data_IF_817757474481
#
_entry.id   IF_817757474481
#
_cell.length_a   1.000
_cell.length_b   1.000
_cell.length_c   1.000
_cell.angle_alpha   90.00
_cell.angle_beta   90.00
_cell.angle_gamma   90.00
#
_symmetry.space_group_name_H-M   'P 1'
#
loop_
_entity.id
_entity.type
_entity.pdbx_description
1 polymer ?
#
# COMPACT_ATOMS: atom_id res chain seq x y z
N UNK A 1 -17.85 -9.32 13.05
CA UNK A 1 -16.20 -8.75 12.50
C UNK A 1 -16.61 -7.52 11.33
N UNK A 2 -15.95 -6.80 11.05
CA UNK A 2 -15.97 -6.10 10.02
C UNK A 2 -14.13 -5.68 8.91
N UNK A 3 -14.00 -4.83 8.68
CA UNK A 3 -12.85 -4.81 7.94
C UNK A 3 -12.30 -3.60 7.04
N UNK A 4 -11.39 -2.98 7.51
CA UNK A 4 -10.90 -1.38 6.96
C UNK A 4 -10.16 -1.86 6.21
N UNK A 5 -10.42 -1.30 4.88
CA UNK A 5 -8.98 -0.81 3.49
C UNK A 5 -8.09 0.42 3.83
N UNK A 6 -6.89 -0.65 4.23
CA UNK A 6 -6.01 0.82 4.66
C UNK A 6 -4.54 0.67 3.33
N UNK A 7 -4.77 0.38 2.27
CA UNK A 7 -3.98 0.32 1.31
C UNK A 7 -4.81 0.54 0.05
N UNK A 8 -4.94 1.67 -0.40
CA UNK A 8 -6.18 2.50 -1.26
C UNK A 8 -5.29 3.40 -2.32
N UNK A 9 -5.28 3.35 -3.55
CA UNK A 9 -4.91 4.64 -4.43
C UNK A 9 -5.84 5.08 -5.18
N UNK A 10 -6.32 6.38 -4.83
CA UNK A 10 -7.27 7.45 -6.23
C UNK A 10 -7.10 7.83 -6.93
N UNK A 11 -7.82 8.45 -7.49
CA UNK A 11 -7.67 8.76 -8.95
C UNK A 11 -5.94 10.31 -8.87
N UNK A 12 -5.79 10.45 -7.90
CA UNK A 12 -4.77 11.31 -7.26
C UNK A 12 -3.32 10.60 -7.55
N UNK A 13 -3.31 9.21 -7.66
CA UNK A 13 -2.00 8.01 -8.03
C UNK A 13 -2.18 8.34 -9.28
N UNK A 14 -1.43 9.65 -9.89
CA UNK A 14 -1.59 10.12 -11.48
C UNK A 14 -0.85 8.65 -12.42
N UNK A 15 -1.67 8.30 -13.42
CA UNK A 15 -1.44 7.15 -14.50
C UNK A 15 -1.17 6.03 -13.31
N UNK A 16 -1.80 5.66 -12.12
CA UNK A 16 -1.75 3.90 -11.87
C UNK A 16 -3.31 3.96 -11.39
N UNK A 17 -3.68 4.61 -10.60
CA UNK A 17 -5.16 4.86 -9.99
C UNK A 17 -5.87 5.12 -10.69
N UNK A 18 -6.71 4.41 -10.36
CA UNK A 18 -8.83 4.27 -11.24
C UNK A 18 -9.34 4.75 -10.44
N UNK A 19 -9.39 5.05 -9.06
CA UNK A 19 -10.57 4.89 -8.20
C UNK A 19 -10.88 6.66 -7.71
N UNK A 20 -12.03 6.90 -8.03
CA UNK A 20 -12.29 7.94 -7.54
C UNK A 20 -13.12 8.13 -6.32
N UNK A 21 -12.37 8.76 -5.49
CA UNK A 21 -12.42 9.34 -3.64
C UNK A 21 -14.04 9.06 -3.74
N UNK A 22 -14.93 9.85 -4.16
CA UNK A 22 -16.30 9.84 -4.02
C UNK A 22 -17.14 7.99 -4.07
N UNK A 23 -16.08 7.83 -5.15
CA UNK A 23 -16.82 6.38 -5.00
C UNK A 23 -16.30 5.13 -4.16
N UNK A 24 -14.79 5.57 -3.58
CA UNK A 24 -14.60 4.67 -2.52
C UNK A 24 -15.04 5.05 -1.55
N UNK A 25 -15.92 6.13 -0.62
CA UNK A 25 -16.76 6.63 -0.18
C UNK A 25 -17.73 5.73 0.58
N UNK A 26 -18.75 5.52 -0.99
CA UNK A 26 -20.13 5.25 -1.23
C UNK A 26 -20.07 3.41 -1.29
N UNK A 27 -18.58 3.36 -1.39
CA UNK A 27 -18.45 1.43 -1.33
C UNK A 27 -18.25 1.16 -0.11
N UNK A 28 -17.11 1.99 0.73
CA UNK A 28 -17.12 1.68 2.35
C UNK A 28 -17.92 1.88 2.56
N UNK A 29 -19.30 2.66 3.06
CA UNK A 29 -20.64 2.70 3.48
C UNK A 29 -21.39 1.29 2.91
N UNK A 30 -21.15 1.37 1.23
CA UNK A 30 -22.13 0.00 1.25
C UNK A 30 -21.79 -1.38 1.70
N UNK A 31 -20.51 -1.50 1.83
CA UNK A 31 -20.14 -2.44 2.48
C UNK A 31 -20.30 -2.23 4.17
N UNK A 32 -20.40 -1.45 4.36
CA UNK A 32 -20.60 -1.29 6.50
C UNK A 32 -19.02 -1.37 6.74
N UNK A 33 -18.28 -0.46 5.88
CA UNK A 33 -16.90 -0.31 6.25
C UNK A 33 -17.12 0.83 7.47
N UNK A 34 -16.10 0.13 8.38
CA UNK A 34 -16.33 1.78 9.62
C UNK A 34 -15.21 2.90 9.66
N UNK A 35 -14.10 2.80 8.06
CA UNK A 35 -12.70 3.87 7.75
C UNK A 35 -12.62 3.26 6.92
N UNK A 36 -11.58 4.40 5.93
CA UNK A 36 -11.23 4.46 4.61
C UNK A 36 -9.96 5.11 4.72
N UNK A 37 -8.83 4.28 4.58
CA UNK A 37 -7.23 4.88 4.30
C UNK A 37 -7.78 5.53 2.72
N UNK A 38 -6.64 6.60 2.64
CA UNK A 38 -5.89 7.44 1.11
C UNK A 38 -4.77 7.25 1.37
N UNK A 39 -3.75 6.31 0.49
CA UNK A 39 -2.63 5.90 0.21
C UNK A 39 -2.00 5.77 -0.86
N UNK A 40 -2.17 7.37 -1.76
CA UNK A 40 -1.72 7.01 -2.99
C UNK A 40 -0.19 7.38 -3.32
N UNK A 41 0.31 6.80 -4.23
CA UNK A 41 1.86 7.35 -4.48
C UNK A 41 2.48 8.03 -4.45
N UNK A 42 3.16 8.25 -3.63
CA UNK A 42 4.42 9.06 -3.14
C UNK A 42 3.64 10.57 -3.11
N UNK A 43 2.32 10.92 -3.41
CA UNK A 43 2.07 12.22 -2.71
C UNK A 43 0.20 12.47 -2.00
N UNK A 44 0.55 13.66 -1.69
CA UNK A 44 -0.71 13.74 -0.86
C UNK A 44 -1.60 14.87 -1.67
N UNK A 45 -1.89 14.81 -2.72
CA UNK A 45 -2.78 15.95 -3.72
C UNK A 45 -4.25 15.21 -3.21
N UNK A 46 -4.82 13.94 -3.35
CA UNK A 46 -6.07 14.08 -2.96
C UNK A 46 -6.40 14.47 -1.17
N UNK A 47 -5.41 14.62 -0.26
CA UNK A 47 -5.84 14.31 0.70
C UNK A 47 -7.21 15.47 1.34
N UNK A 48 -7.06 16.72 0.66
CA UNK A 48 -8.06 17.87 0.52
C UNK A 48 -9.09 17.74 -0.08
N UNK A 49 -9.58 16.84 -1.30
CA UNK A 49 -11.14 16.24 -1.41
C UNK A 49 -11.26 15.05 -0.90
N UNK A 50 -10.51 14.19 -0.48
CA UNK A 50 -10.51 13.34 0.31
C UNK A 50 -11.19 13.51 1.46
N UNK A 51 -11.07 14.55 2.36
CA UNK A 51 -11.22 14.99 3.98
C UNK A 51 -12.61 15.93 3.49
N UNK A 52 -12.77 16.39 2.83
CA UNK A 52 -13.84 17.23 2.31
C UNK A 52 -14.86 16.39 1.61
N UNK A 53 -15.05 15.16 0.78
CA UNK A 53 -15.80 14.34 0.48
C UNK A 53 -16.09 12.83 1.79
N UNK A 54 -15.34 12.98 2.81
CA UNK A 54 -15.15 12.09 4.23
C UNK A 54 -16.64 12.68 5.21
N UNK A 55 -16.87 14.20 4.64
CA UNK A 55 -17.94 15.19 5.59
C UNK A 55 -18.95 14.48 5.24
N UNK A 56 -19.25 14.37 3.89
CA UNK A 56 -20.32 13.65 2.96
C UNK A 56 -20.83 12.38 3.75
N UNK A 57 -20.46 11.45 4.56
CA UNK A 57 -19.86 10.36 4.94
C UNK A 57 -19.11 10.00 6.46
N UNK A 58 -20.27 10.40 7.48
CA UNK A 58 -19.97 10.60 9.09
C UNK A 58 -20.03 9.38 9.86
N UNK A 59 -20.51 8.48 8.58
CA UNK A 59 -20.39 6.33 9.29
C UNK A 59 -19.11 6.29 8.74
N UNK A 60 -17.99 6.66 7.87
CA UNK A 60 -16.75 6.03 7.40
C UNK A 60 -16.04 6.91 7.73
N UNK A 61 -14.71 6.80 8.89
CA UNK A 61 -13.58 7.77 9.27
C UNK A 61 -12.64 7.66 8.35
N UNK A 62 -12.67 8.86 7.72
CA UNK A 62 -10.89 8.96 6.83
C UNK A 62 -9.95 9.02 7.84
N UNK A 63 -8.84 8.00 6.88
CA UNK A 63 -7.81 7.73 7.43
C UNK A 63 -6.59 8.68 6.35
N UNK A 64 -5.74 9.47 6.50
CA UNK A 64 -4.72 9.63 5.33
C UNK A 64 -3.77 9.05 5.96
N UNK A 65 -3.05 8.86 4.58
CA UNK A 65 -1.66 8.39 4.33
C UNK A 65 -1.16 8.18 3.21
N UNK A 66 0.11 7.56 2.41
CA UNK A 66 0.89 7.79 1.85
C UNK A 66 1.67 6.15 1.46
N UNK A 67 1.57 5.92 0.31
CA UNK A 67 2.56 4.88 -0.42
C UNK A 67 3.61 5.94 -0.58
N UNK A 68 4.61 6.14 0.03
CA UNK A 68 5.80 6.72 0.05
C UNK A 68 7.18 5.59 -0.57
N UNK A 69 7.68 6.33 -1.46
CA UNK A 69 8.73 5.63 -2.05
C UNK A 69 10.57 5.43 -1.45
N UNK A 70 10.89 4.79 -0.83
CA UNK A 70 11.86 4.33 -0.26
C UNK A 70 13.03 4.44 -0.81
N UNK A 71 14.48 5.36 -1.00
CA UNK A 71 15.54 4.84 -1.70
C UNK A 71 16.25 4.07 -0.78
N UNK A 72 16.63 3.08 -1.91
CA UNK A 72 17.70 2.37 -1.24
C UNK A 72 18.65 1.84 -0.60
N UNK A 73 19.38 3.12 -0.77
CA UNK A 73 20.34 3.54 0.42
C UNK A 73 20.28 4.81 1.02
N UNK A 74 20.52 6.14 -0.26
CA UNK A 74 20.11 7.69 -0.08
C UNK A 74 19.55 7.97 -0.94
N UNK A 75 18.50 9.16 -0.36
CA UNK A 75 17.45 9.90 -1.35
C UNK A 75 18.24 10.77 -2.45
N UNK A 76 19.61 10.98 -1.96
CA UNK A 76 20.08 12.26 -2.53
C UNK A 76 21.53 11.39 -3.65
N UNK A 77 21.45 9.97 -3.87
CA UNK A 77 21.97 9.28 -4.74
C UNK A 77 21.54 9.10 -6.03
N UNK A 78 21.75 9.10 -7.02
CA UNK A 78 21.22 8.97 -8.78
C UNK A 78 22.08 8.09 -10.02
N UNK A 79 22.67 6.77 -9.32
CA UNK A 79 23.03 6.31 -9.83
C UNK A 79 22.50 5.65 -10.99
N UNK A 80 21.78 5.67 -11.74
CA UNK A 80 20.85 5.41 -13.38
C UNK A 80 20.15 4.20 -13.13
N UNK A 81 19.88 3.20 -13.86
CA UNK A 81 18.63 2.26 -13.10
C UNK A 81 18.66 2.44 -12.39
N UNK A 82 19.78 1.70 -11.10
CA UNK A 82 19.61 1.24 -9.79
C UNK A 82 19.01 2.28 -8.87
N UNK A 83 19.17 3.69 -8.88
CA UNK A 83 18.38 4.08 -8.35
C UNK A 83 17.15 4.62 -8.75
N UNK A 84 16.54 4.28 -9.99
CA UNK A 84 15.43 4.21 -10.55
C UNK A 84 14.57 3.42 -9.83
N UNK A 85 14.90 2.59 -9.33
CA UNK A 85 14.24 1.20 -8.26
C UNK A 85 14.24 2.52 -6.48
N UNK A 86 12.83 1.79 -6.14
CA UNK A 86 12.83 2.05 -4.54
C UNK A 86 11.45 1.17 -4.26
N UNK A 87 12.10 1.07 -2.81
CA UNK A 87 11.15 0.45 -1.92
C UNK A 87 9.41 1.39 -1.83
N UNK A 88 8.14 0.53 -1.92
CA UNK A 88 7.23 0.63 -0.91
C UNK A 88 7.20 1.11 0.30
N UNK A 89 6.64 1.92 0.85
CA UNK A 89 6.11 1.74 2.33
C UNK A 89 4.85 2.60 2.49
N UNK A 90 4.04 2.18 3.45
CA UNK A 90 2.52 2.38 3.71
C UNK A 90 3.19 3.32 4.67
N UNK A 91 2.58 4.71 4.99
CA UNK A 91 3.02 5.38 6.12
C UNK A 91 1.27 6.00 6.31
N UNK A 92 0.60 5.94 7.10
CA UNK A 92 -0.86 6.53 7.65
C UNK A 92 -0.77 7.33 9.37
N UNK A 93 -1.39 8.47 9.11
CA UNK A 93 -1.18 9.53 10.20
C UNK A 93 -2.58 9.12 11.46
N UNK A 94 -1.39 8.27 12.26
CA UNK A 94 -1.95 8.28 13.66
C UNK A 94 -3.00 9.54 14.47
N UNK A 95 -2.24 10.62 14.12
CA UNK A 95 -2.80 11.82 14.63
C UNK A 95 -2.61 12.76 13.45
N UNK A 96 -2.50 14.13 14.73
CA UNK A 96 -2.10 15.50 13.72
C UNK A 96 -0.41 15.89 13.68
N UNK A 97 0.32 15.50 14.53
CA UNK A 97 1.59 14.89 14.53
C UNK A 97 1.97 14.70 13.31
N UNK A 98 1.74 13.03 13.10
CA UNK A 98 1.60 12.15 11.88
C UNK A 98 1.45 12.55 10.99
N UNK A 99 0.11 13.13 10.44
CA UNK A 99 -0.21 14.06 9.72
C UNK A 99 0.98 14.96 8.97
N UNK A 100 1.19 16.22 10.08
CA UNK A 100 2.48 17.07 9.65
C UNK A 100 3.64 16.48 9.53
N UNK A 101 4.29 15.52 9.91
CA UNK A 101 5.10 14.86 9.67
C UNK A 101 5.16 13.65 8.85
N UNK A 102 4.18 13.03 8.04
CA UNK A 102 3.90 13.05 6.55
C UNK A 102 3.91 14.01 5.18
N UNK A 103 3.00 15.31 5.61
CA UNK A 103 3.13 16.14 4.97
C UNK A 103 5.43 16.52 4.66
N UNK A 104 5.63 16.35 5.49
CA UNK A 104 7.09 16.34 5.34
C UNK A 104 7.88 15.65 4.74
N UNK A 105 7.59 14.03 5.00
CA UNK A 105 8.47 13.21 4.57
C UNK A 105 7.63 13.56 2.69
N UNK A 106 6.62 13.34 2.47
CA UNK A 106 6.00 13.63 0.97
C UNK A 106 7.34 14.93 0.04
N UNK A 107 6.87 16.36 1.05
CA UNK A 107 7.75 17.31 0.83
C UNK A 107 9.23 17.40 -0.11
N UNK A 108 10.02 16.44 1.35
CA UNK A 108 11.25 16.39 1.19
C UNK A 108 11.82 15.20 0.11
N UNK A 109 10.93 14.20 0.38
CA UNK A 109 10.90 13.55 -0.71
C UNK A 109 11.05 13.86 -2.20
N UNK A 110 10.45 14.77 -2.06
CA UNK A 110 10.08 15.91 -3.58
C UNK A 110 11.54 16.72 -3.98
N UNK A 111 11.36 17.23 -2.67
CA UNK A 111 12.94 18.71 -3.13
C UNK A 111 13.50 18.11 -2.86
N UNK A 112 14.21 17.04 -2.21
CA UNK A 112 15.27 16.26 -2.02
C UNK A 112 15.94 15.28 -2.77
N UNK A 113 14.97 14.31 -2.61
CA UNK A 113 14.93 12.74 -2.97
C UNK A 113 14.18 12.58 -4.90
N UNK A 114 13.88 13.37 -5.46
CA UNK A 114 13.24 13.42 -6.10
C UNK A 114 14.46 12.45 -7.54
N UNK A 115 13.94 12.03 -7.79
CA UNK A 115 14.54 11.24 -9.57
C UNK A 115 13.71 10.68 -10.60
N UNK A 116 13.50 9.67 -10.35
CA UNK A 116 12.23 8.87 -11.15
C UNK A 116 10.64 8.78 -10.10
N UNK A 117 11.02 9.11 -8.73
CA UNK A 117 9.87 9.04 -7.98
C UNK A 117 10.35 9.75 -6.89
N UNK A 118 9.49 10.48 -5.75
CA UNK A 118 10.06 11.25 -4.81
C UNK A 118 10.13 10.65 -3.77
N UNK A 119 11.67 10.37 -3.73
CA UNK A 119 11.77 9.14 -2.46
C UNK A 119 12.49 9.61 -1.12
N UNK A 120 12.29 9.19 -0.21
CA UNK A 120 13.11 9.19 1.27
C UNK A 120 14.04 7.78 1.18
N UNK A 121 14.37 7.96 3.33
CA UNK A 121 14.97 7.05 3.18
C UNK A 121 15.03 6.85 4.70
N UNK A 122 15.46 6.09 5.30
CA UNK A 122 15.59 5.69 6.31
C UNK A 122 15.97 6.62 7.58
N UNK A 123 16.81 7.68 7.13
CA UNK A 123 16.84 9.14 7.93
C UNK A 123 15.94 9.49 8.21
N UNK A 124 15.24 9.91 7.21
CA UNK A 124 14.08 11.37 7.13
C UNK A 124 12.53 10.40 7.97
N UNK A 125 12.70 8.84 7.63
CA UNK A 125 11.85 8.27 8.54
C UNK A 125 12.12 7.86 9.89
N UNK A 126 13.37 7.98 10.61
CA UNK A 126 13.56 7.94 11.79
C UNK A 126 13.39 9.28 12.47
N UNK A 127 13.55 10.59 11.67
CA UNK A 127 13.18 11.90 11.99
C UNK A 127 12.23 12.82 12.10
N UNK A 128 11.41 11.46 11.37
CA UNK A 128 9.53 11.94 11.31
C UNK A 128 8.44 10.79 11.31
N UNK A 129 9.09 9.57 11.99
CA UNK A 129 8.19 8.53 12.13
C UNK A 129 7.35 8.94 13.36
N UNK A 130 7.16 9.84 14.56
CA UNK A 130 6.16 10.17 15.64
C UNK A 130 4.94 10.28 15.03
N UNK A 131 4.01 9.72 15.27
CA UNK A 131 2.75 9.28 14.96
C UNK A 131 2.15 8.91 13.31
N UNK A 132 2.64 8.01 13.23
CA UNK A 132 2.84 7.00 12.18
C UNK A 132 2.87 5.87 12.39
N UNK A 133 1.50 5.41 12.12
CA UNK A 133 1.26 3.69 11.55
C UNK A 133 2.19 3.51 10.49
N UNK A 134 2.92 2.34 10.55
CA UNK A 134 3.82 2.02 9.58
C UNK A 134 3.43 0.62 9.03
N UNK A 135 3.44 0.16 7.58
CA UNK A 135 3.12 -1.53 7.26
C UNK A 135 4.20 -1.89 6.15
N UNK A 136 4.49 -3.15 5.84
CA UNK A 136 5.81 -3.22 4.73
C UNK A 136 4.86 -3.75 3.50
N UNK A 137 3.75 -2.98 2.90
CA UNK A 137 3.33 -2.31 1.53
C UNK A 137 3.12 -4.02 1.12
N UNK A 138 3.28 -3.69 -0.27
CA UNK A 138 2.89 -4.43 -1.16
C UNK A 138 4.44 -5.44 -1.91
N UNK A 139 4.60 -6.43 -2.43
CA UNK A 139 5.36 -7.06 -3.14
C UNK A 139 6.91 -5.84 -3.66
N UNK A 140 6.44 -4.78 -3.96
CA UNK A 140 7.42 -3.89 -4.08
C UNK A 140 7.93 -3.01 -2.82
N UNK A 141 7.83 -3.69 -1.52
CA UNK A 141 8.23 -3.16 -0.09
C UNK A 141 9.55 -3.74 0.01
N UNK A 142 9.89 -2.98 0.31
CA UNK A 142 11.72 -3.42 1.33
C UNK A 142 11.53 -4.84 1.81
N UNK A 143 10.69 -5.30 2.46
CA UNK A 143 10.55 -6.85 3.46
C UNK A 143 10.21 -7.74 2.37
N UNK A 144 9.01 -7.60 1.50
CA UNK A 144 8.94 -8.87 0.56
C UNK A 144 9.44 -8.89 -0.67
N UNK A 145 10.48 -7.70 -0.58
CA UNK A 145 11.48 -8.25 -1.74
C UNK A 145 12.78 -8.68 -1.61
N UNK A 146 13.06 -8.46 -0.20
CA UNK A 146 14.18 -9.42 -0.03
C UNK A 146 13.43 -10.78 0.40
N UNK A 147 12.44 -10.86 0.72
CA UNK A 147 12.21 -12.67 0.77
C UNK A 147 12.35 -12.87 -0.50
N UNK A 148 11.28 -12.58 -1.90
CA UNK A 148 11.78 -12.83 -3.06
C UNK A 148 12.79 -12.75 -3.63
N UNK A 149 14.23 -11.80 -3.08
CA UNK A 149 15.59 -12.76 -3.48
C UNK A 149 16.15 -14.04 -2.53
N UNK A 150 15.59 -14.67 -1.59
CA UNK A 150 15.88 -15.38 -0.81
C UNK A 150 16.82 -14.90 0.32
N UNK A 151 16.79 -13.70 0.65
CA UNK A 151 17.48 -12.95 1.55
C UNK A 151 16.70 -12.99 2.76
N UNK A 152 16.42 -13.57 4.13
CA UNK A 152 15.73 -13.52 4.64
C UNK A 152 17.02 -12.94 5.89
N UNK A 153 17.60 -12.78 6.22
CA UNK A 153 18.51 -12.53 7.02
C UNK A 153 18.32 -10.94 7.04
N UNK A 154 18.26 -10.35 5.58
CA UNK A 154 17.89 -8.95 5.53
C UNK A 154 16.32 -8.96 5.28
N UNK A 155 15.33 -9.46 4.80
CA UNK A 155 14.00 -9.49 5.68
C UNK A 155 14.04 -9.22 7.07
N UNK A 156 14.47 -9.48 7.59
CA UNK A 156 14.48 -9.93 9.39
C UNK A 156 14.61 -8.55 9.64
N UNK A 157 16.30 -8.47 9.35
CA UNK A 157 16.88 -7.03 9.23
C UNK A 157 16.12 -5.96 9.71
N UNK A 158 15.75 -5.72 8.28
CA UNK A 158 14.50 -4.76 7.75
C UNK A 158 13.35 -4.70 9.03
N UNK A 159 12.73 -5.69 8.65
CA UNK A 159 11.94 -6.22 10.08
C UNK A 159 12.24 -5.42 11.33
N UNK A 160 13.14 -6.01 11.80
CA UNK A 160 13.58 -5.41 13.09
C UNK A 160 14.20 -3.62 13.09
N UNK A 161 14.56 -3.28 12.23
CA UNK A 161 14.74 -1.96 11.68
C UNK A 161 13.85 -1.00 11.51
N UNK A 162 12.40 -1.47 11.25
CA UNK A 162 11.15 -0.69 11.21
C UNK A 162 10.26 -1.28 13.04
N UNK A 163 10.41 -2.21 13.29
CA UNK A 163 9.96 -1.92 14.74
C UNK A 163 10.71 -1.16 15.59
N UNK A 164 11.98 -1.28 15.78
CA UNK A 164 12.38 -0.29 16.68
C UNK A 164 12.11 0.99 16.14
N UNK A 165 11.46 1.82 15.29
CA UNK A 165 11.43 2.69 15.11
C UNK A 165 9.62 3.77 15.50
N UNK A 166 9.04 1.94 14.96
CA UNK A 166 7.61 2.50 15.15
C UNK A 166 6.58 1.54 15.72
N UNK A 167 7.62 0.85 17.09
CA UNK A 167 7.12 -0.10 17.78
C UNK A 167 6.05 -0.89 17.69
N UNK A 168 4.74 -0.69 18.23
CA UNK A 168 3.50 -1.65 18.46
C UNK A 168 2.83 -0.62 17.02
N UNK A 169 3.14 0.53 16.67
CA UNK A 169 2.53 1.20 15.24
C UNK A 169 3.25 0.52 14.03
N UNK A 170 3.55 -0.54 14.17
CA UNK A 170 4.11 -1.50 13.16
C UNK A 170 3.62 -2.40 12.67
N UNK A 171 3.24 -2.85 11.70
CA UNK A 171 2.80 -3.72 10.97
C UNK A 171 2.94 -4.65 10.03
N UNK A 172 3.39 -6.10 9.73
CA UNK A 172 3.43 -6.70 8.73
C UNK A 172 2.17 -6.77 7.73
N UNK A 173 1.85 -6.68 6.39
CA UNK A 173 0.97 -5.97 5.56
C UNK A 173 1.00 -7.76 4.79
N UNK A 174 -0.04 -8.44 4.68
CA UNK A 174 -0.30 -9.54 3.58
C UNK A 174 -1.52 -8.82 2.89
N UNK A 175 -1.34 -9.79 1.12
CA UNK A 175 -2.12 -9.26 -0.03
C UNK A 175 -2.12 -10.51 -0.29
N UNK A 176 -3.42 -11.00 -1.29
CA UNK A 176 -3.73 -12.00 -1.96
C UNK A 176 -4.54 -11.68 -3.33
N UNK A 177 -3.56 -12.03 -4.34
CA UNK A 177 -4.61 -11.44 -5.43
C UNK A 177 -4.66 -12.50 -6.90
N UNK A 178 -5.51 -14.01 -6.51
CA UNK A 178 -5.60 -15.07 -7.11
C UNK A 178 -6.36 -14.27 -8.37
N UNK A 179 -5.98 -14.57 -9.70
CA UNK A 179 -6.93 -14.06 -10.88
C UNK A 179 -6.91 -15.31 -11.75
N UNK A 180 -8.21 -15.69 -12.25
CA UNK A 180 -8.28 -16.20 -14.21
C UNK A 180 -8.62 -15.58 -14.75
N UNK A 181 -8.16 -14.09 -15.25
CA UNK A 181 -8.69 -13.51 -16.09
C UNK A 181 -7.49 -13.50 -17.10
N UNK A 182 -7.61 -13.80 -18.00
CA UNK A 182 -6.66 -14.01 -19.29
C UNK A 182 -5.46 -12.95 -19.33
N UNK A 183 -4.17 -13.57 -19.61
CA UNK A 183 -2.59 -12.86 -19.45
C UNK A 183 -2.38 -12.38 -18.23
N UNK A 184 -3.27 -12.20 -17.39
CA UNK A 184 -3.28 -11.57 -16.19
C UNK A 184 -1.84 -12.28 -15.52
N UNK A 185 -0.68 -11.83 -14.75
CA UNK A 185 -0.25 -12.31 -14.06
C UNK A 185 0.02 -13.26 -12.79
N UNK A 186 -0.31 -14.36 -13.27
CA UNK A 186 -0.42 -15.36 -12.14
C UNK A 186 0.62 -15.37 -11.36
N UNK A 187 2.08 -15.22 -11.26
CA UNK A 187 3.29 -15.44 -10.69
C UNK A 187 3.13 -14.54 -9.42
N UNK A 188 2.03 -13.10 -9.84
CA UNK A 188 1.73 -12.52 -8.49
C UNK A 188 1.55 -12.84 -7.82
N UNK A 189 0.66 -13.84 -7.90
CA UNK A 189 -0.20 -14.63 -6.32
C UNK A 189 0.82 -15.50 -5.76
N UNK A 190 1.30 -16.48 -6.91
CA UNK A 190 2.85 -17.45 -6.16
C UNK A 190 3.57 -16.19 -5.14
N UNK A 191 4.30 -14.99 -5.71
CA UNK A 191 5.32 -14.66 -5.08
C UNK A 191 4.57 -14.47 -3.92
N UNK A 192 3.20 -13.59 -3.89
CA UNK A 192 2.70 -13.50 -2.29
C UNK A 192 2.35 -14.40 -1.40
N UNK A 193 1.73 -15.56 -2.14
CA UNK A 193 2.02 -16.88 -1.16
C UNK A 193 3.44 -17.21 -0.13
N UNK A 194 4.40 -16.71 -0.92
CA UNK A 194 6.08 -16.93 -0.62
C UNK A 194 6.09 -15.40 0.68
N UNK A 195 5.49 -14.57 -0.29
CA UNK A 195 5.96 -13.59 1.23
C UNK A 195 5.07 -13.63 2.16
N UNK A 196 3.84 -13.93 1.93
CA UNK A 196 2.66 -14.26 3.33
C UNK A 196 2.82 -15.32 4.38
N UNK A 197 3.65 -16.48 3.62
CA UNK A 197 4.23 -17.22 4.89
C UNK A 197 5.20 -16.73 5.74
N UNK A 198 6.53 -16.12 4.56
CA UNK A 198 7.37 -15.42 5.24
C UNK A 198 6.85 -14.28 6.67
N UNK A 199 6.21 -13.53 6.25
CA UNK A 199 5.87 -12.88 7.03
C UNK A 199 4.75 -13.13 7.99
N UNK A 200 4.26 -14.51 7.78
CA UNK A 200 3.41 -14.75 9.09
C UNK A 200 4.13 -15.30 10.04
N UNK A 201 5.51 -15.93 9.21
CA UNK A 201 6.63 -16.56 10.42
C UNK A 201 7.05 -15.70 11.07
N UNK A 202 7.92 -14.35 10.88
CA UNK A 202 8.34 -13.09 10.90
C UNK A 202 7.30 -12.93 12.40
N UNK A 203 6.06 -12.33 11.66
CA UNK A 203 5.29 -11.77 12.57
C UNK A 203 5.30 -12.78 13.98
N UNK A 204 4.96 -14.07 13.65
CA UNK A 204 5.07 -14.78 15.31
C UNK A 204 6.51 -14.61 16.04
N UNK A 205 7.35 -14.47 15.34
CA UNK A 205 9.05 -14.89 16.16
C UNK A 205 9.10 -13.68 16.22
N UNK A 206 8.83 -12.32 15.85
CA UNK A 206 9.09 -11.05 16.44
C UNK A 206 7.94 -10.45 17.29
N UNK A 207 6.64 -11.03 17.46
CA UNK A 207 5.44 -10.26 18.08
C UNK A 207 5.26 -8.82 17.82
N UNK A 208 4.73 -8.84 16.20
CA UNK A 208 4.41 -8.15 15.36
C UNK A 208 3.00 -8.48 14.68
N UNK A 209 1.98 -7.25 14.86
CA UNK A 209 0.77 -7.94 14.22
C UNK A 209 0.82 -7.96 12.76
N UNK A 210 -0.05 -8.80 11.85
CA UNK A 210 -0.09 -8.56 10.57
C UNK A 210 -1.64 -8.12 10.22
N UNK A 211 -1.83 -7.24 9.36
CA UNK A 211 -2.64 -7.14 8.58
C UNK A 211 -3.40 -7.31 7.42
N UNK A 212 -4.52 -7.71 6.66
CA UNK A 212 -4.79 -7.75 5.33
C UNK A 212 -4.98 -6.30 4.80
N UNK A 213 -4.61 -6.13 3.48
CA UNK A 213 -4.96 -5.05 2.46
C UNK A 213 -4.90 -5.73 1.50
N UNK A 214 -5.95 -4.49 0.22
CA UNK A 214 -5.46 -5.30 -1.12
C UNK A 214 -5.40 -4.42 -2.01
N UNK A 215 -4.41 -3.49 -1.62
CA UNK A 215 -3.34 -2.41 -2.05
C UNK A 215 -4.76 -1.76 -3.51
N UNK A 216 -5.75 -1.30 -3.29
CA UNK A 216 -7.27 -0.73 -4.45
C UNK A 216 -6.44 0.26 -5.05
N UNK A 217 -7.01 -0.13 -6.82
CA UNK A 217 -6.67 0.80 -7.38
C UNK A 217 -7.54 1.18 -8.45
N UNK A 218 -8.35 0.46 -8.20
CA UNK A 218 -10.38 0.57 -8.62
C UNK A 218 -11.22 0.35 -7.98
N UNK A 219 -12.69 0.84 -8.37
CA UNK A 219 -13.28 0.70 -7.71
C UNK A 219 -14.13 -0.86 -7.70
N UNK A 220 -14.90 -0.94 -8.90
CA UNK A 220 -15.85 -2.21 -9.04
C UNK A 220 -14.61 -3.66 -9.45
N UNK A 221 -14.98 -4.66 -9.47
CA UNK A 221 -14.08 -5.48 -10.34
C UNK A 221 -14.47 -5.22 -11.77
N UNK A 222 -15.42 -5.02 -11.88
CA UNK A 222 -15.47 -4.59 -13.83
C UNK A 222 -15.13 -3.15 -14.46
N UNK A 223 -14.44 -2.65 -13.62
CA UNK A 223 -13.33 -1.44 -13.42
C UNK A 223 -11.82 -1.95 -13.85
N UNK A 224 -11.28 -3.11 -13.83
CA UNK A 224 -10.60 -3.89 -14.32
C UNK A 224 -9.67 -4.08 -15.89
N UNK A 225 -10.74 -4.09 -16.71
CA UNK A 225 -10.40 -3.79 -18.33
C UNK A 225 -9.75 -2.13 -18.50
N UNK A 226 -10.71 -1.43 -17.91
CA UNK A 226 -10.83 0.10 -17.75
C UNK A 226 -9.34 0.51 -16.98
N UNK A 227 -8.93 -0.13 -16.02
CA UNK A 227 -7.50 0.10 -15.22
C UNK A 227 -6.26 -0.42 -16.03
N UNK A 228 -7.17 -1.20 -16.80
CA UNK A 228 -5.50 -2.27 -17.67
C UNK A 228 -5.38 -1.41 -18.88
N UNK A 229 -6.41 -0.46 -19.52
CA UNK A 229 -5.96 0.59 -20.27
C UNK A 229 -5.42 1.50 -19.51
N UNK A 230 -5.94 2.23 -18.70
CA UNK A 230 -5.12 3.10 -18.12
C UNK A 230 -3.34 2.96 -18.00
N UNK A 231 -3.09 1.41 -17.51
CA UNK A 231 -1.76 1.29 -17.39
C UNK A 231 -1.21 1.30 -19.06
N UNK A 232 -1.51 0.82 -19.62
CA UNK A 232 -0.90 1.49 -21.45
C UNK A 232 -1.10 2.50 -21.66
N UNK A 233 -1.45 3.59 -21.28
CA UNK A 233 -0.88 4.75 -21.30
C UNK A 233 0.05 5.60 -20.83
N UNK A 234 0.09 4.73 -19.17
CA UNK A 234 1.58 4.97 -18.29
C UNK A 234 2.43 5.01 -19.27
N UNK A 235 2.90 3.66 -19.30
CA UNK A 235 3.84 2.90 -20.31
C UNK A 235 3.82 3.01 -21.73
N UNK A 236 3.34 3.87 -22.27
CA UNK A 236 3.03 4.03 -23.58
C UNK A 236 2.85 2.76 -24.49
N UNK A 237 2.39 2.00 -24.17
CA UNK A 237 2.38 0.41 -24.82
C UNK A 237 1.07 0.64 -25.53
N UNK A 238 0.87 -0.50 -26.42
CA UNK A 238 -0.21 -1.19 -27.59
C UNK A 238 -0.77 -2.14 -26.72
N UNK A 239 -1.88 -2.15 -26.86
CA UNK A 239 -2.74 -3.11 -25.90
C UNK A 239 -2.54 -4.93 -26.23
N UNK A 240 -2.29 -5.08 -27.35
CA UNK A 240 -1.81 -5.92 -27.69
C UNK A 240 -0.01 -6.26 -27.65
N UNK A 241 0.51 -5.36 -27.23
CA UNK A 241 2.36 -5.55 -26.84
C UNK A 241 1.79 -6.83 -25.63
N UNK A 242 2.74 -8.04 -26.12
CA UNK A 242 2.46 -9.60 -24.98
C UNK A 242 3.30 -9.17 -23.85
N UNK A 243 4.49 -8.29 -23.93
CA UNK A 243 5.51 -7.97 -23.02
C UNK A 243 4.57 -6.63 -21.93
N UNK A 244 3.48 -6.25 -22.61
CA UNK A 244 3.59 -5.22 -21.83
C UNK A 244 3.25 -5.68 -19.58
N UNK A 245 3.65 -4.28 -19.28
CA UNK A 245 2.93 -4.35 -17.50
C UNK A 245 1.43 -4.90 -17.57
N UNK A 246 1.05 -5.95 -17.22
CA UNK A 246 -0.54 -6.03 -16.56
C UNK A 246 -0.32 -6.70 -15.00
N UNK A 247 -2.14 -6.20 -14.26
CA UNK A 247 -2.10 -6.38 -13.04
C UNK A 247 -3.02 -7.21 -13.00
N UNK A 248 -3.31 -7.85 -11.90
CA UNK A 248 -4.12 -9.48 -12.12
C UNK A 248 -5.32 -9.06 -12.08
N UNK A 249 -5.84 -7.57 -11.87
CA UNK A 249 -7.02 -7.11 -11.68
C UNK A 249 -8.19 -7.80 -10.65
N UNK A 250 -7.51 -7.80 -9.59
CA UNK A 250 -8.07 -8.52 -8.19
C UNK A 250 -7.55 -7.27 -7.28
N UNK A 251 -7.42 -5.71 -7.90
CA UNK A 251 -6.80 -4.87 -7.46
C UNK A 251 -8.62 -3.72 -7.07
N UNK A 252 -8.97 -3.82 -6.99
CA UNK A 252 -10.73 -3.54 -6.78
C UNK A 252 -10.55 -3.53 -5.23
N UNK A 253 -11.83 -2.30 -4.60
CA UNK A 253 -12.25 -2.15 -3.50
C UNK A 253 -13.18 -3.16 -3.38
N UNK A 254 -12.91 -4.42 -2.26
CA UNK A 254 -13.54 -5.43 -1.87
C UNK A 254 -14.09 -5.70 -1.20
N UNK A 255 -15.52 -6.18 -0.59
CA UNK A 255 -16.10 -6.44 0.34
C UNK A 255 -15.43 -7.41 1.53
N UNK A 256 -16.20 -7.22 2.60
CA UNK A 256 -15.15 -7.89 3.40
C UNK A 256 -15.55 -9.42 3.31
N UNK A 257 -16.27 -10.09 2.93
CA UNK A 257 -16.90 -11.49 2.92
C UNK A 257 -16.10 -11.49 1.67
N UNK A 258 -15.63 -11.13 0.62
CA UNK A 258 -14.46 -11.41 -0.39
C UNK A 258 -12.87 -11.46 0.27
N UNK A 259 -12.46 -9.83 1.35
CA UNK A 259 -11.91 -10.96 1.66
C UNK A 259 -11.11 -11.12 2.75
N UNK A 260 -12.40 -11.85 3.62
CA UNK A 260 -11.88 -13.15 4.15
C UNK A 260 -11.81 -14.59 3.89
N UNK A 261 -12.24 -14.57 2.59
CA UNK A 261 -12.03 -15.87 1.71
C UNK A 261 -10.48 -15.74 1.18
N UNK A 262 -10.09 -14.65 1.25
CA UNK A 262 -8.64 -14.90 1.04
C UNK A 262 -7.72 -15.07 1.89
N UNK A 263 -8.17 -14.85 3.18
CA UNK A 263 -7.46 -15.32 4.24
C UNK A 263 -8.13 -16.32 5.14
N UNK A 264 -8.68 -17.34 4.38
CA UNK A 264 -9.21 -18.44 5.59
C UNK A 264 -8.64 -18.68 6.61
N UNK A 265 -7.73 -19.23 7.07
CA UNK A 265 -6.79 -19.47 8.18
C UNK A 265 -6.25 -18.63 9.33
N UNK A 266 -6.41 -17.32 8.99
CA UNK A 266 -5.93 -15.88 9.33
C UNK A 266 -6.91 -14.73 9.66
N UNK A 267 -7.80 -14.94 9.61
CA UNK A 267 -9.17 -14.53 10.10
C UNK A 267 -8.78 -13.28 10.66
N UNK A 268 -7.74 -13.35 11.95
CA UNK A 268 -7.26 -11.96 12.69
C UNK A 268 -6.99 -10.54 11.99
N UNK A 269 -5.80 -10.90 10.85
CA UNK A 269 -5.30 -10.36 10.14
C UNK A 269 -6.82 -9.12 9.22
N UNK A 270 -7.79 -9.34 9.01
CA UNK A 270 -9.31 -8.77 8.87
C UNK A 270 -9.26 -7.92 10.06
N UNK A 271 -9.55 -8.44 11.05
CA UNK A 271 -9.54 -7.88 12.30
C UNK A 271 -8.51 -6.45 12.62
N UNK A 272 -7.32 -6.86 12.56
CA UNK A 272 -6.05 -6.19 12.67
C UNK A 272 -6.35 -4.70 12.39
N UNK A 273 -7.25 -4.50 11.12
CA UNK A 273 -7.23 -3.71 10.57
C UNK A 273 -7.90 -2.32 11.42
N UNK A 274 -9.07 -2.82 11.99
CA UNK A 274 -9.92 -2.06 12.88
C UNK A 274 -9.43 -1.60 14.23
N UNK A 275 -7.94 -2.27 14.31
CA UNK A 275 -7.47 -1.87 15.37
C UNK A 275 -6.66 -0.61 15.05
N UNK A 276 -5.87 -0.44 13.88
CA UNK A 276 -5.01 0.74 12.79
C UNK A 276 -6.07 1.60 12.61
N UNK A 277 -7.82 1.55 12.53
CA UNK A 277 -8.74 1.87 12.45
C UNK A 277 -8.91 3.19 13.87
N UNK A 278 -9.38 2.46 14.77
CA UNK A 278 -9.57 2.80 16.17
C UNK A 278 -8.36 4.26 16.45
#
# INVERSE_FOLDING_TARGET
MSFVHLHVHSQYSILDGASPIKSLFQKARKYGQPALALTDHGYMYGVKEFLRVAAEYPDVKPIVGCEVYVALEDRHTRRGKIDQKAYHLILLAKNITGYHNLVKLCSLGNIEGFYFHPRIDRELIEKYHEGLICTTACLGGEVPRRIMEGNMEAAEEAVLWYKSIFGEDYYLEVQSHPTDVPLAPKETFEKQQIVNEALYELAKKHDIKVIATNDVHFVDKEDGPAHDRLICLTFNNNVDDPDRLRYTQQEYFKSKEEMAALFPDHPEVLSNTLEVAD
#
